data_IF_142614488178
#
_entry.id   IF_142614488178
#
_cell.length_a   1.000
_cell.length_b   1.000
_cell.length_c   1.000
_cell.angle_alpha   90.00
_cell.angle_beta   90.00
_cell.angle_gamma   90.00
#
_symmetry.space_group_name_H-M   'P 1'
#
loop_
_entity.id
_entity.type
_entity.pdbx_description
1 polymer ?
#
# COMPACT_ATOMS: atom_id res chain seq x y z
N UNK A 1 -3.38 -13.79 10.40
CA UNK A 1 -2.94 -13.21 9.81
C UNK A 1 -3.63 -12.10 9.90
N UNK A 2 -5.07 -12.24 8.82
CA UNK A 2 -5.80 -11.19 8.97
C UNK A 2 -6.41 -10.74 10.57
N UNK A 3 -6.57 -11.21 11.50
CA UNK A 3 -6.78 -10.92 12.70
C UNK A 3 -5.60 -10.20 13.12
N UNK A 4 -4.41 -10.30 13.50
CA UNK A 4 -3.18 -9.57 14.03
C UNK A 4 -3.20 -8.27 13.00
N UNK A 5 -3.75 -8.51 11.74
CA UNK A 5 -3.32 -6.72 11.01
C UNK A 5 -4.38 -6.04 11.74
N UNK A 6 -5.36 -6.51 11.67
CA UNK A 6 -7.34 -5.91 12.49
C UNK A 6 -6.67 -4.94 13.71
N UNK A 7 -6.13 -6.02 14.44
CA UNK A 7 -5.42 -5.64 16.01
C UNK A 7 -4.37 -4.30 16.05
N UNK A 8 -3.70 -4.18 14.80
CA UNK A 8 -2.88 -3.83 15.15
C UNK A 8 -3.26 -2.43 14.34
N UNK A 9 -3.65 -2.48 13.25
CA UNK A 9 -4.34 -1.22 12.70
C UNK A 9 -5.09 -0.46 13.82
N UNK A 10 -5.87 -1.05 14.31
CA UNK A 10 -7.15 -0.53 15.47
C UNK A 10 -6.30 -0.25 16.40
N UNK A 11 -5.51 -0.42 17.17
CA UNK A 11 -4.65 -0.14 18.55
C UNK A 11 -2.85 0.19 18.39
N UNK A 12 -2.54 -0.23 17.36
CA UNK A 12 -1.22 0.25 17.12
C UNK A 12 -0.56 -0.92 17.86
N UNK A 13 0.99 -0.39 17.59
CA UNK A 13 1.83 -1.51 17.66
C UNK A 13 1.91 -1.71 19.24
N UNK A 14 1.28 -1.09 20.08
CA UNK A 14 1.74 -1.02 21.58
C UNK A 14 0.81 -1.71 22.62
N UNK A 15 -0.32 -0.62 22.21
CA UNK A 15 -1.73 -1.74 22.63
C UNK A 15 -1.74 -3.21 22.37
N UNK A 16 -1.06 -3.72 21.08
CA UNK A 16 -1.59 -5.00 20.41
C UNK A 16 -0.98 -6.03 21.60
N UNK A 17 -1.93 -6.89 21.69
CA UNK A 17 -1.66 -7.67 22.36
C UNK A 17 -2.01 -9.28 21.85
N UNK A 18 -1.00 -10.33 22.32
CA UNK A 18 -1.54 -11.65 21.97
C UNK A 18 -2.47 -11.74 22.34
N UNK A 19 -3.66 -11.56 23.43
CA UNK A 19 -4.55 -12.09 23.84
C UNK A 19 -5.68 -11.21 23.06
N UNK A 20 -5.70 -10.36 22.80
CA UNK A 20 -6.06 -9.77 21.86
C UNK A 20 -6.57 -10.15 20.38
N UNK A 21 -5.12 -10.80 20.15
CA UNK A 21 -5.16 -11.11 18.91
C UNK A 21 -5.67 -12.45 18.62
N UNK A 22 -5.86 -13.65 19.84
CA UNK A 22 -6.22 -14.81 19.99
C UNK A 22 -7.82 -14.73 20.21
N UNK A 23 -8.04 -13.55 20.39
CA UNK A 23 -9.85 -13.29 20.46
C UNK A 23 -10.46 -13.07 19.41
N UNK A 24 -9.58 -12.45 18.98
CA UNK A 24 -10.38 -11.75 17.57
C UNK A 24 -10.22 -12.71 16.13
N UNK A 25 -9.04 -14.34 16.31
CA UNK A 25 -8.52 -15.08 15.68
C UNK A 25 -9.18 -16.28 15.96
N UNK A 26 -10.12 -16.22 17.40
CA UNK A 26 -10.93 -17.56 17.78
C UNK A 26 -9.98 -18.80 17.97
N UNK A 27 -8.85 -18.55 18.73
CA UNK A 27 -7.92 -18.52 19.11
C UNK A 27 -7.28 -19.06 20.79
N UNK A 28 -7.11 -19.68 20.94
CA UNK A 28 -5.95 -19.41 22.77
C UNK A 28 -5.05 -18.44 22.34
N UNK A 29 -4.35 -17.78 23.66
CA UNK A 29 -3.30 -17.17 23.67
C UNK A 29 -1.86 -18.44 23.54
N UNK A 30 -1.81 -19.87 24.08
CA UNK A 30 -1.15 -20.42 23.94
C UNK A 30 -0.66 -20.97 22.36
N UNK A 31 -1.75 -20.70 21.24
CA UNK A 31 -1.91 -21.25 19.81
C UNK A 31 -0.99 -20.30 18.95
N UNK A 32 -1.09 -18.96 19.25
CA UNK A 32 -0.36 -18.00 19.11
C UNK A 32 1.21 -17.77 19.58
N UNK A 33 1.33 -17.99 21.26
CA UNK A 33 2.77 -18.36 21.41
C UNK A 33 3.37 -19.62 20.60
N UNK A 34 2.74 -20.31 20.42
CA UNK A 34 3.30 -21.84 19.84
C UNK A 34 4.13 -20.92 17.78
N UNK A 35 3.25 -20.20 17.47
CA UNK A 35 4.00 -19.63 15.92
C UNK A 35 5.04 -18.56 16.72
N UNK A 36 5.09 -17.91 17.26
CA UNK A 36 5.41 -16.32 17.34
C UNK A 36 5.93 -16.07 18.88
N UNK A 37 7.25 -16.04 18.69
CA UNK A 37 7.91 -16.39 19.87
C UNK A 37 8.34 -14.38 20.65
N UNK A 38 7.70 -13.44 19.71
CA UNK A 38 7.04 -12.58 20.17
C UNK A 38 6.45 -11.18 19.25
N UNK A 39 6.06 -10.25 20.14
CA UNK A 39 5.10 -9.52 19.02
C UNK A 39 5.87 -8.70 18.31
N UNK A 40 7.01 -8.80 18.04
CA UNK A 40 8.01 -7.81 17.12
C UNK A 40 7.75 -9.22 15.89
N UNK A 41 8.23 -9.87 15.90
CA UNK A 41 8.16 -10.89 15.16
C UNK A 41 6.83 -11.65 14.09
N UNK A 42 5.77 -11.36 15.17
CA UNK A 42 4.30 -11.40 14.49
C UNK A 42 4.14 -10.27 13.50
N UNK A 43 4.30 -8.82 14.63
CA UNK A 43 4.42 -7.70 13.50
C UNK A 43 5.39 -7.56 12.31
N UNK A 44 6.46 -8.22 11.67
CA UNK A 44 6.89 -8.00 10.90
C UNK A 44 6.61 -8.82 10.29
N UNK A 45 6.31 -10.44 10.44
CA UNK A 45 5.49 -11.22 10.05
C UNK A 45 4.22 -10.63 8.86
N UNK A 46 3.51 -10.21 9.86
CA UNK A 46 2.11 -9.46 9.45
C UNK A 46 2.49 -8.25 7.92
N UNK A 47 3.88 -7.38 8.50
CA UNK A 47 4.41 -6.24 7.26
C UNK A 47 4.84 -7.01 5.93
N UNK A 48 5.76 -8.30 6.07
CA UNK A 48 6.09 -8.72 4.93
C UNK A 48 4.71 -9.37 4.33
N UNK A 49 3.95 -10.19 4.75
CA UNK A 49 2.66 -10.87 3.95
C UNK A 49 2.06 -9.83 3.80
N UNK A 50 1.73 -8.65 4.22
CA UNK A 50 0.98 -7.43 3.50
C UNK A 50 1.69 -7.15 2.46
N UNK A 51 2.77 -6.59 2.59
CA UNK A 51 3.41 -5.97 1.49
C UNK A 51 3.84 -7.23 0.10
N UNK A 52 4.19 -8.14 0.82
CA UNK A 52 4.10 -9.60 -0.44
C UNK A 52 2.70 -9.60 -1.14
N UNK A 53 1.75 -9.42 -0.71
CA UNK A 53 0.42 -9.85 -0.96
C UNK A 53 -0.69 -8.82 -1.78
N UNK A 54 0.57 -7.36 -2.00
CA UNK A 54 -0.15 -5.78 -2.03
C UNK A 54 0.89 -5.50 -3.10
N UNK A 55 2.37 -4.93 -2.37
CA UNK A 55 2.66 -4.30 -3.37
C UNK A 55 3.55 -5.11 -4.12
N UNK A 56 4.51 -6.11 -4.12
CA UNK A 56 5.03 -7.05 -4.70
C UNK A 56 4.08 -7.38 -5.74
N UNK A 57 3.01 -7.60 -5.53
CA UNK A 57 2.27 -8.35 -6.59
C UNK A 57 1.56 -7.20 -7.62
N UNK A 58 1.52 -6.29 -6.86
CA UNK A 58 1.14 -4.78 -7.93
C UNK A 58 2.15 -4.63 -8.60
N UNK A 59 3.37 -4.44 -8.32
CA UNK A 59 4.73 -4.20 -9.43
C UNK A 59 4.76 -4.88 -10.48
N UNK A 60 4.70 -6.23 -9.98
CA UNK A 60 5.13 -7.49 -11.02
C UNK A 60 3.99 -7.14 -12.46
N UNK A 61 2.57 -6.79 -11.61
CA UNK A 61 1.35 -6.79 -12.43
C UNK A 61 1.52 -5.67 -13.37
N UNK A 62 1.95 -4.71 -12.86
CA UNK A 62 2.32 -3.10 -13.69
C UNK A 62 3.07 -3.50 -14.70
N UNK A 63 4.18 -3.88 -14.40
CA UNK A 63 5.31 -3.80 -14.95
C UNK A 63 4.65 -4.41 -16.92
N UNK A 64 3.64 -5.24 -16.99
CA UNK A 64 3.36 -5.80 -18.00
C UNK A 64 2.49 -4.45 -19.25
N UNK A 65 2.48 -3.39 -18.64
CA UNK A 65 2.04 -2.16 -18.96
C UNK A 65 2.95 -1.66 -19.83
N UNK A 66 2.89 -0.62 -21.04
CA UNK A 66 4.00 -0.09 -21.85
C UNK A 66 4.05 1.71 -21.38
N UNK A 67 3.14 1.88 -20.86
CA UNK A 67 2.75 3.34 -20.72
C UNK A 67 2.47 3.81 -19.11
N UNK A 68 3.35 4.82 -18.36
CA UNK A 68 3.49 4.79 -17.10
C UNK A 68 1.60 5.50 -16.42
N UNK A 69 0.93 5.51 -17.13
CA UNK A 69 -0.62 5.65 -16.91
C UNK A 69 -0.94 4.22 -16.63
N UNK A 70 -0.55 3.12 -17.57
CA UNK A 70 -0.81 1.88 -17.63
C UNK A 70 -0.26 1.32 -15.93
N UNK A 71 0.51 1.37 -15.91
CA UNK A 71 1.54 0.55 -14.73
C UNK A 71 0.99 1.55 -13.64
N UNK A 72 0.43 2.72 -13.61
CA UNK A 72 0.08 3.13 -12.06
C UNK A 72 -1.30 2.71 -11.59
N UNK A 73 -1.96 2.30 -13.14
CA UNK A 73 -3.36 1.66 -12.92
C UNK A 73 -3.64 0.78 -12.75
N UNK A 74 -2.70 -0.20 -12.90
CA UNK A 74 -2.76 -1.53 -12.91
C UNK A 74 -2.10 -1.84 -11.40
N UNK A 75 -1.49 -1.33 -11.08
CA UNK A 75 -0.81 -0.85 -9.62
C UNK A 75 -1.91 -0.61 -8.85
N UNK A 76 -2.79 0.34 -8.93
CA UNK A 76 -4.17 0.83 -8.19
C UNK A 76 -4.62 0.23 -8.04
N UNK A 77 -5.45 -0.53 -9.02
CA UNK A 77 -6.14 -1.72 -9.22
C UNK A 77 -5.86 -2.76 -8.28
N UNK A 78 -4.85 -3.14 -8.36
CA UNK A 78 -4.34 -4.44 -7.95
C UNK A 78 -4.39 -4.22 -6.02
N UNK A 79 -4.11 -2.80 -5.20
CA UNK A 79 -4.20 -2.51 -4.16
C UNK A 79 -5.96 -2.25 -3.81
N UNK A 80 -6.20 -1.85 -5.18
CA UNK A 80 -8.09 -2.00 -4.05
C UNK A 80 -7.97 -3.05 -4.43
N UNK A 81 -8.23 -3.92 -5.12
CA UNK A 81 -8.63 -5.64 -5.07
C UNK A 81 -8.36 -5.88 -3.87
N UNK A 82 -7.24 -5.82 -3.80
CA UNK A 82 -6.64 -6.55 -2.33
C UNK A 82 -7.53 -6.19 -1.08
N UNK A 83 -7.29 -4.86 -1.10
CA UNK A 83 -8.47 -3.95 0.13
C UNK A 83 -9.72 -4.63 0.03
N UNK A 84 -10.66 -5.06 -1.36
CA UNK A 84 -11.72 -5.67 -1.14
C UNK A 84 -11.72 -7.22 -0.85
N UNK A 85 -10.60 -7.70 -0.93
CA UNK A 85 -10.52 -8.95 -0.11
C UNK A 85 -10.36 -9.24 1.42
N UNK A 86 -9.88 -8.00 1.91
CA UNK A 86 -9.65 -7.46 3.31
C UNK A 86 -9.32 -6.70 3.47
N UNK A 87 -10.50 -6.14 4.03
CA UNK A 87 -10.41 -5.11 4.21
C UNK A 87 -9.19 -3.76 5.45
N UNK A 88 -8.86 -5.27 6.27
CA UNK A 88 -7.25 -4.67 7.21
C UNK A 88 -6.14 -3.87 6.78
N UNK A 89 -6.54 -4.33 5.05
CA UNK A 89 -5.10 -4.29 4.34
C UNK A 89 -4.12 -2.96 4.24
N UNK A 90 -5.61 -1.98 3.87
CA UNK A 90 -5.01 -1.04 3.45
C UNK A 90 -4.68 0.19 5.19
N UNK A 91 -5.64 -0.38 6.07
CA UNK A 91 -5.46 0.80 7.33
C UNK A 91 -4.11 -0.23 8.34
N UNK A 92 -4.19 -1.05 7.88
CA UNK A 92 -2.73 -1.81 8.07
C UNK A 92 -1.29 -1.10 7.37
N UNK A 93 -1.39 -1.20 6.13
CA UNK A 93 -0.29 -0.70 5.25
C UNK A 93 0.03 0.89 5.95
N UNK A 94 -0.89 2.15 6.03
CA UNK A 94 -1.04 2.42 6.85
C UNK A 94 -0.12 3.31 7.84
N UNK A 95 -1.10 2.45 9.02
CA UNK A 95 -0.60 2.21 10.25
C UNK A 95 0.46 1.79 10.31
N UNK A 96 1.38 1.06 9.68
CA UNK A 96 2.49 0.11 9.76
C UNK A 96 3.64 1.39 9.71
N UNK A 97 3.12 2.38 8.56
CA UNK A 97 4.36 3.61 8.14
C UNK A 97 4.69 4.30 9.06
N UNK A 98 3.05 4.72 10.31
CA UNK A 98 3.08 5.55 11.02
C UNK A 98 3.70 4.98 12.85
N UNK A 99 3.74 3.72 12.49
CA UNK A 99 4.37 2.93 13.35
C UNK A 99 5.74 2.58 13.37
N UNK A 100 6.37 2.72 12.40
CA UNK A 100 7.95 2.32 11.99
C UNK A 100 8.76 3.84 12.29
N UNK A 101 8.01 4.81 12.19
CA UNK A 101 8.26 6.69 12.65
C UNK A 101 8.33 6.83 14.11
N UNK A 102 7.71 5.93 14.76
CA UNK A 102 7.49 5.87 16.15
C UNK A 102 8.28 5.02 17.25
N UNK A 103 8.70 3.99 16.51
CA UNK A 103 9.30 2.47 16.67
C UNK A 103 10.10 2.16 15.59
N UNK A 104 11.37 2.78 15.95
CA UNK A 104 12.59 3.00 14.61
C UNK A 104 12.88 1.21 14.57
N UNK A 105 12.76 0.61 15.80
CA UNK A 105 13.41 -0.79 15.51
C UNK A 105 12.47 -1.80 14.83
N UNK A 106 11.13 -0.76 14.87
CA UNK A 106 10.08 -2.21 13.56
C UNK A 106 10.47 -1.54 12.32
N UNK A 107 10.98 -0.52 11.78
CA UNK A 107 11.48 0.20 10.24
C UNK A 107 12.67 -1.42 9.82
N UNK A 108 12.48 -2.19 9.17
CA UNK A 108 13.29 -3.22 9.10
C UNK A 108 13.90 -2.01 7.96
N UNK A 109 15.39 -1.98 7.79
CA UNK A 109 16.44 -1.93 6.50
C UNK A 109 16.38 -3.02 5.67
N UNK A 110 16.10 -4.29 5.45
CA UNK A 110 15.96 -5.47 4.19
C UNK A 110 15.15 -5.42 3.88
N UNK A 111 13.92 -4.90 3.85
CA UNK A 111 12.44 -4.69 2.67
C UNK A 111 11.66 -3.53 3.21
N UNK A 112 12.04 -2.41 3.01
CA UNK A 112 11.43 -1.29 2.78
C UNK A 112 11.17 -0.94 1.82
N UNK A 113 9.45 -1.41 2.12
CA UNK A 113 8.42 -2.04 0.75
C UNK A 113 8.06 -0.29 -0.02
N UNK A 114 8.56 1.16 0.86
CA UNK A 114 8.30 2.04 0.58
C UNK A 114 9.63 2.96 -0.18
N UNK A 115 10.13 2.24 0.02
CA UNK A 115 11.75 2.85 -0.88
C UNK A 115 11.88 2.10 -2.15
N UNK A 116 11.14 0.54 -2.46
CA UNK A 116 11.27 -0.49 -3.23
C UNK A 116 9.82 0.49 -4.00
N UNK A 117 8.94 1.08 -3.62
CA UNK A 117 7.70 1.71 -4.12
C UNK A 117 8.37 2.79 -4.95
N UNK A 118 9.15 3.05 -4.05
CA UNK A 118 9.37 4.38 -5.13
C UNK A 118 10.61 4.36 -6.13
N UNK A 119 10.87 3.53 -5.71
CA UNK A 119 12.28 3.11 -7.03
C UNK A 119 12.04 2.74 -8.29
N UNK A 120 10.40 1.47 -8.20
CA UNK A 120 9.76 1.50 -8.94
C UNK A 120 9.07 2.50 -9.90
N UNK A 121 8.50 3.56 -8.97
CA UNK A 121 7.61 4.62 -9.72
C UNK A 121 8.26 5.71 -10.36
N UNK A 122 9.62 5.87 -9.70
CA UNK A 122 10.86 6.53 -10.40
C UNK A 122 11.42 5.91 -11.41
N UNK A 123 11.36 4.44 -11.78
CA UNK A 123 12.03 3.74 -12.64
C UNK A 123 11.08 4.04 -13.77
N UNK A 124 9.21 3.86 -13.88
CA UNK A 124 8.48 4.44 -14.41
C UNK A 124 8.64 5.43 -14.93
N UNK A 125 8.21 5.77 -14.25
CA UNK A 125 8.45 8.13 -15.21
C UNK A 125 9.72 7.85 -16.00
N UNK A 126 11.00 7.74 -15.79
CA UNK A 126 11.70 7.91 -16.45
C UNK A 126 11.91 7.04 -17.67
N UNK A 127 11.25 5.45 -17.36
CA UNK A 127 11.05 4.99 -19.02
C UNK A 127 10.15 5.79 -19.65
N UNK A 128 8.92 6.43 -19.43
CA UNK A 128 7.78 7.07 -19.75
C UNK A 128 8.83 8.59 -20.11
N UNK A 129 9.94 8.92 -20.11
CA UNK A 129 10.77 10.24 -20.73
C UNK A 129 11.60 9.36 -21.80
N UNK A 130 12.06 8.34 -21.84
CA UNK A 130 12.89 7.90 -22.62
C UNK A 130 12.16 7.31 -23.40
N UNK A 131 10.61 7.22 -23.42
CA UNK A 131 10.19 6.84 -24.66
C UNK A 131 9.07 7.74 -25.33
N UNK A 132 9.36 9.14 -24.72
CA UNK A 132 8.72 10.19 -25.30
C UNK A 132 7.24 10.46 -24.87
N UNK A 133 6.39 9.82 -23.96
CA UNK A 133 5.16 9.62 -23.69
C UNK A 133 5.29 11.12 -22.39
N UNK A 134 6.11 11.08 -21.99
CA UNK A 134 6.64 12.19 -20.82
C UNK A 134 7.66 13.49 -21.04
N UNK A 135 7.06 14.32 -20.79
CA UNK A 135 8.19 15.70 -21.15
C UNK A 135 9.68 15.59 -20.67
N UNK A 136 10.73 15.80 -21.29
CA UNK A 136 12.02 15.36 -20.63
C UNK A 136 12.63 16.39 -19.57
N UNK A 137 11.81 16.94 -19.21
CA UNK A 137 11.83 18.39 -18.88
C UNK A 137 11.37 17.99 -17.28
N UNK A 138 10.70 16.88 -16.36
CA UNK A 138 9.92 16.74 -15.75
C UNK A 138 10.82 16.56 -14.52
N UNK A 139 10.58 17.37 -12.96
CA UNK A 139 11.31 16.80 -12.13
C UNK A 139 10.94 14.92 -11.57
N UNK A 140 11.74 14.59 -12.21
CA UNK A 140 11.18 12.93 -11.81
C UNK A 140 11.43 12.62 -10.30
N UNK A 141 12.06 13.28 -9.74
CA UNK A 141 12.30 12.89 -8.21
C UNK A 141 10.90 13.45 -7.48
N UNK A 142 10.09 15.02 -7.97
CA UNK A 142 9.19 15.99 -7.17
C UNK A 142 7.94 15.03 -7.84
N UNK A 143 8.00 14.66 -9.53
CA UNK A 143 6.62 13.53 -9.71
C UNK A 143 6.88 12.24 -9.04
N UNK A 144 7.76 11.26 -8.43
CA UNK A 144 7.32 10.36 -7.64
C UNK A 144 7.16 10.43 -6.43
N UNK A 145 7.90 11.72 -6.03
CA UNK A 145 7.30 12.14 -4.62
C UNK A 145 5.41 12.29 -4.53
N UNK A 146 5.62 13.06 -5.74
CA UNK A 146 3.81 13.20 -6.02
C UNK A 146 2.97 11.75 -6.02
N UNK A 147 3.32 11.34 -7.18
CA UNK A 147 2.32 9.97 -6.89
C UNK A 147 2.49 9.35 -5.74
N UNK A 148 3.58 8.91 -4.91
CA UNK A 148 3.74 8.59 -4.19
C UNK A 148 2.72 8.80 -2.76
N UNK A 149 2.67 10.49 -2.73
CA UNK A 149 1.53 11.29 -1.73
C UNK A 149 0.05 10.68 -2.06
N UNK A 150 -0.53 11.07 -3.52
CA UNK A 150 -1.38 10.62 -4.11
C UNK A 150 -1.47 8.47 -3.71
N UNK A 151 -0.99 8.08 -3.40
CA UNK A 151 -0.91 6.41 -3.22
C UNK A 151 -1.60 6.50 -1.76
N UNK A 152 -0.48 7.17 -0.91
CA UNK A 152 -0.60 7.24 0.60
C UNK A 152 -2.07 7.76 0.67
N UNK A 153 -2.29 8.63 0.03
CA UNK A 153 -3.60 9.37 0.01
C UNK A 153 -4.96 8.56 0.21
N UNK A 154 -4.77 7.88 -0.87
CA UNK A 154 -6.01 6.53 -1.66
C UNK A 154 -5.62 5.24 -0.49
N UNK A 155 -4.34 4.50 0.00
CA UNK A 155 -4.23 3.81 1.11
C UNK A 155 -5.42 4.55 2.23
N UNK A 156 -4.78 5.60 2.73
CA UNK A 156 -5.48 6.58 4.03
C UNK A 156 -7.29 6.57 3.84
N UNK A 157 -7.58 6.40 2.49
CA UNK A 157 -8.85 6.70 2.43
C UNK A 157 -9.84 5.39 2.16
N UNK A 158 -8.78 4.62 1.63
CA UNK A 158 -9.23 3.12 1.47
C UNK A 158 -9.05 2.36 3.07
N UNK A 159 -8.16 2.57 3.71
CA UNK A 159 -8.60 2.29 5.41
C UNK A 159 -9.54 2.90 6.33
N UNK A 160 -9.49 4.13 6.47
CA UNK A 160 -10.60 4.92 7.30
C UNK A 160 -11.58 5.77 7.32
N UNK A 161 -11.61 6.26 5.71
CA UNK A 161 -12.75 7.01 5.25
C UNK A 161 -13.46 6.81 4.55
N UNK A 162 -13.14 5.77 3.10
CA UNK A 162 -14.09 5.61 2.02
C UNK A 162 -14.88 4.15 2.76
N UNK A 163 -15.92 4.03 2.04
CA UNK A 163 -16.61 2.60 1.59
C UNK A 163 -15.31 2.24 0.42
N UNK A 164 -16.07 1.04 -0.39
CA UNK A 164 -15.17 0.58 -1.23
C UNK A 164 -16.03 0.99 -2.78
N UNK A 165 -17.49 1.31 -2.79
CA UNK A 165 -17.53 1.82 -3.46
C UNK A 165 -17.32 3.41 -3.76
N UNK A 166 -16.82 4.30 -2.84
CA UNK A 166 -16.38 5.51 -3.15
C UNK A 166 -14.64 5.20 -3.25
N UNK A 167 -14.06 4.44 -2.81
CA UNK A 167 -12.72 4.22 -3.09
C UNK A 167 -12.64 3.92 -4.46
N UNK A 168 -13.54 3.25 -5.07
CA UNK A 168 -13.19 3.21 -6.60
C UNK A 168 -13.64 4.22 -7.46
N UNK A 169 -14.45 4.95 -6.90
CA UNK A 169 -14.59 6.10 -7.32
C UNK A 169 -13.68 7.05 -7.71
N UNK A 170 -13.03 7.16 -6.49
CA UNK A 170 -12.35 8.00 -6.26
C UNK A 170 -10.47 8.10 -7.03
N UNK A 171 -10.69 6.61 -7.03
CA UNK A 171 -9.88 6.04 -8.18
C UNK A 171 -9.81 6.09 -9.66
N UNK A 172 -11.27 5.98 -10.07
CA UNK A 172 -11.37 6.09 -11.50
C UNK A 172 -11.28 7.40 -11.84
N UNK A 173 -11.27 8.68 -11.20
CA UNK A 173 -11.31 9.92 -11.22
C UNK A 173 -9.80 10.29 -11.40
N UNK A 174 -8.89 9.50 -10.02
CA UNK A 174 -7.83 9.89 -10.45
C UNK A 174 -6.78 9.51 -11.43
N UNK A 175 -7.39 8.14 -12.18
CA UNK A 175 -6.91 7.43 -13.48
C UNK A 175 -7.08 8.20 -14.57
N UNK A 176 -8.63 8.84 -14.61
CA UNK A 176 -8.61 9.75 -15.54
C UNK A 176 -7.93 10.77 -16.02
N UNK A 177 -7.03 11.38 -14.74
CA UNK A 177 -6.95 12.80 -14.95
C UNK A 177 -5.06 12.67 -15.20
N UNK A 178 -4.89 11.18 -14.49
CA UNK A 178 -3.42 10.85 -15.17
C UNK A 178 -3.45 10.54 -17.02
N UNK A 179 -4.55 9.87 -17.50
CA UNK A 179 -4.85 9.80 -18.76
C UNK A 179 -5.05 11.71 -19.65
N UNK A 180 -4.96 12.57 -18.93
CA UNK A 180 -5.15 13.14 -19.38
C UNK A 180 -6.25 13.82 -19.67
N UNK A 181 -7.77 12.95 -19.62
CA UNK A 181 -8.97 12.70 -19.94
C UNK A 181 -10.03 13.48 -18.91
N UNK A 182 -9.59 13.58 -17.91
CA UNK A 182 -10.50 14.01 -17.50
C UNK A 182 -11.23 15.83 -17.54
N UNK A 183 -10.16 16.39 -17.51
CA UNK A 183 -9.95 17.55 -18.68
C UNK A 183 -10.64 18.13 -19.84
N UNK A 184 -11.07 17.06 -20.31
CA UNK A 184 -11.40 17.07 -22.05
C UNK A 184 -13.24 17.88 -21.98
N UNK A 185 -13.06 18.89 -22.05
CA UNK A 185 -14.60 19.66 -22.34
C UNK A 185 -15.07 19.37 -23.52
N UNK A 186 -16.00 18.00 -23.45
CA UNK A 186 -16.80 18.17 -24.85
C UNK A 186 -16.35 19.00 -25.74
N UNK A 187 -15.90 18.50 -26.62
CA UNK A 187 -15.98 18.92 -28.92
C UNK A 187 -17.45 19.41 -29.17
#
# INVERSE_FOLDING_TARGET
MRAAREVFSELGYDAATFQAIAIRADLTRPAINHYFASKRLLYQEVVDQTNASVIESAVHQSQRESTLAGRIRVFIQAAVHAQGQDRSVAAFLVTSVLESERHPELAESNHDSREFTRGYVKAAIKDAVESGEVRADIDIEAAAEMLMAVMWGLGFYAGFVGDQDRLTAITDQFLQLLDGQAWRTGS
#
